data_IF_039362452777
#
_entry.id   IF_039362452777
#
_cell.length_a   1.000
_cell.length_b   1.000
_cell.length_c   1.000
_cell.angle_alpha   90.00
_cell.angle_beta   90.00
_cell.angle_gamma   90.00
#
_symmetry.space_group_name_H-M   'P 1'
#
loop_
_entity.id
_entity.type
_entity.pdbx_description
1 polymer ?
#
# COMPACT_ATOMS: atom_id res chain seq x y z
N UNK A 1 25.26 -17.37 -10.40
CA UNK A 1 24.14 -16.37 -10.20
C UNK A 1 24.08 -15.42 -11.16
N UNK A 2 22.73 -15.46 -11.26
CA UNK A 2 22.73 -14.14 -12.81
C UNK A 2 23.16 -12.59 -12.01
N UNK A 3 23.45 -11.55 -13.06
CA UNK A 3 23.93 -10.62 -12.22
C UNK A 3 22.34 -10.46 -12.42
N UNK A 4 22.20 -8.26 -11.71
CA UNK A 4 20.93 -7.79 -11.80
C UNK A 4 20.81 -7.55 -12.69
N UNK A 5 21.56 -6.55 -14.09
CA UNK A 5 20.76 -6.24 -15.25
C UNK A 5 20.48 -7.64 -15.85
N UNK A 6 21.24 -8.84 -16.09
CA UNK A 6 20.49 -10.02 -16.27
C UNK A 6 19.25 -10.59 -15.71
N UNK A 7 18.86 -10.18 -14.24
CA UNK A 7 17.47 -10.70 -13.73
C UNK A 7 16.67 -9.85 -14.22
N UNK A 8 17.14 -8.34 -14.58
CA UNK A 8 16.05 -7.44 -14.66
C UNK A 8 14.98 -7.64 -16.26
N UNK A 9 16.50 -7.72 -16.85
CA UNK A 9 16.43 -8.37 -18.56
C UNK A 9 15.17 -9.63 -18.60
N UNK A 10 15.38 -10.76 -17.91
CA UNK A 10 14.90 -11.76 -17.88
C UNK A 10 13.22 -11.40 -17.77
N UNK A 11 13.23 -10.55 -16.14
CA UNK A 11 11.92 -10.47 -15.36
C UNK A 11 11.09 -9.62 -16.77
N UNK A 12 11.71 -8.56 -17.46
CA UNK A 12 10.89 -7.54 -18.38
C UNK A 12 10.62 -8.50 -19.51
N UNK A 13 11.07 -9.49 -19.69
CA UNK A 13 11.02 -10.84 -20.92
C UNK A 13 9.83 -11.24 -20.39
N UNK A 14 9.84 -12.13 -18.86
CA UNK A 14 8.78 -12.55 -18.58
C UNK A 14 7.64 -11.92 -18.29
N UNK A 15 7.64 -10.64 -18.22
CA UNK A 15 6.46 -9.37 -17.89
C UNK A 15 6.03 -9.49 -18.92
N UNK A 16 6.25 -9.17 -20.38
CA UNK A 16 6.34 -9.10 -21.51
C UNK A 16 5.28 -10.13 -21.86
N UNK A 17 5.69 -11.13 -21.12
CA UNK A 17 5.34 -12.56 -22.21
C UNK A 17 3.91 -12.71 -21.28
N UNK A 18 3.73 -12.17 -20.10
CA UNK A 18 2.53 -12.55 -19.28
C UNK A 18 1.91 -11.49 -19.32
N UNK A 19 2.13 -10.43 -19.98
CA UNK A 19 1.83 -8.89 -20.35
C UNK A 19 -0.10 -8.84 -20.36
N UNK A 20 -0.62 -9.58 -21.25
CA UNK A 20 -2.11 -10.04 -21.41
C UNK A 20 -2.81 -10.26 -19.70
N UNK A 21 -2.06 -11.43 -19.47
CA UNK A 21 -2.50 -11.74 -17.69
C UNK A 21 -2.69 -10.81 -16.86
N UNK A 22 -1.49 -10.35 -16.37
CA UNK A 22 -1.27 -9.36 -16.31
C UNK A 22 -1.81 -7.65 -16.15
N UNK A 23 -2.13 -7.55 -17.64
CA UNK A 23 -3.00 -6.16 -18.03
C UNK A 23 -4.27 -6.47 -17.83
N UNK A 24 -4.76 -7.38 -17.70
CA UNK A 24 -6.62 -7.87 -17.35
C UNK A 24 -6.31 -7.75 -15.98
N UNK A 25 -5.22 -8.69 -15.18
CA UNK A 25 -5.51 -8.22 -13.53
C UNK A 25 -5.32 -7.01 -12.99
N UNK A 26 -4.37 -6.36 -13.46
CA UNK A 26 -3.89 -4.61 -12.92
C UNK A 26 -5.58 -3.70 -13.83
N UNK A 27 -6.31 -3.65 -14.75
CA UNK A 27 -7.24 -3.29 -14.93
C UNK A 27 -8.09 -3.53 -14.14
N UNK A 28 -8.67 -5.32 -13.96
CA UNK A 28 -9.80 -5.35 -12.94
C UNK A 28 -9.55 -4.97 -11.73
N UNK A 29 -8.23 -4.56 -10.82
CA UNK A 29 -7.74 -4.24 -9.94
C UNK A 29 -8.32 -2.93 -9.25
N UNK A 30 -7.57 -2.22 -10.49
CA UNK A 30 -7.28 -0.73 -10.81
C UNK A 30 -8.70 -0.51 -10.69
N UNK A 31 -9.54 -1.12 -11.53
CA UNK A 31 -10.88 -0.36 -11.51
C UNK A 31 -12.06 -0.80 -10.33
N UNK A 32 -11.60 -2.26 -9.85
CA UNK A 32 -12.40 -1.90 -8.08
C UNK A 32 -11.65 -0.60 -7.32
N UNK A 33 -10.63 -0.56 -7.64
CA UNK A 33 -9.81 0.14 -6.34
C UNK A 33 -10.32 1.66 -6.91
N UNK A 34 -10.96 2.08 -8.05
CA UNK A 34 -11.23 3.46 -8.10
C UNK A 34 -12.62 3.50 -8.01
N UNK A 35 -14.14 2.54 -8.24
CA UNK A 35 -14.94 1.87 -8.02
C UNK A 35 -15.62 2.39 -5.98
N UNK A 36 -14.09 1.48 -5.44
CA UNK A 36 -14.21 1.86 -4.02
C UNK A 36 -13.78 3.14 -3.58
N UNK A 37 -13.17 3.92 -4.36
CA UNK A 37 -12.19 5.46 -3.33
C UNK A 37 -13.31 6.08 -3.99
N UNK A 38 -14.35 6.27 -5.07
CA UNK A 38 -15.61 7.40 -5.38
C UNK A 38 -16.53 6.48 -3.98
N UNK A 39 -16.55 5.84 -4.50
CA UNK A 39 -17.96 5.36 -3.15
C UNK A 39 -17.58 5.53 -1.76
N UNK A 40 -16.14 5.42 -1.09
CA UNK A 40 -15.92 5.65 -0.13
C UNK A 40 -16.13 7.41 0.36
N UNK A 41 -15.28 8.02 -0.60
CA UNK A 41 -15.32 9.77 -0.82
C UNK A 41 -16.45 10.04 -0.85
N UNK A 42 -17.51 9.76 -1.57
CA UNK A 42 -18.88 9.57 -1.39
C UNK A 42 -19.71 9.79 -0.31
N UNK A 43 -19.42 8.76 0.60
CA UNK A 43 -19.93 8.60 2.03
C UNK A 43 -19.11 9.62 2.67
N UNK A 44 -18.29 9.45 2.81
CA UNK A 44 -17.29 10.75 3.76
C UNK A 44 -17.60 12.20 3.59
N UNK A 45 -17.75 12.58 2.34
CA UNK A 45 -18.03 14.20 1.91
C UNK A 45 -19.43 14.25 2.48
N UNK A 46 -20.69 13.19 1.73
CA UNK A 46 -22.05 13.14 2.38
C UNK A 46 -22.46 13.71 3.50
N UNK A 47 -21.74 13.04 4.43
CA UNK A 47 -21.33 12.13 5.86
C UNK A 47 -21.06 13.85 6.36
N UNK A 48 -19.64 14.24 5.90
CA UNK A 48 -19.08 15.32 6.47
C UNK A 48 -20.19 16.51 6.24
N UNK A 49 -21.00 16.86 5.13
CA UNK A 49 -21.65 17.99 4.67
C UNK A 49 -22.57 17.98 5.63
N UNK A 50 -23.47 16.83 6.29
CA UNK A 50 -24.28 17.22 6.54
C UNK A 50 -24.08 17.28 8.14
N UNK A 51 -22.56 17.03 8.73
CA UNK A 51 -22.75 16.77 10.50
C UNK A 51 -21.88 18.84 10.32
N UNK A 52 -21.83 19.50 9.07
CA UNK A 52 -21.05 20.48 9.00
C UNK A 52 -22.07 21.26 8.99
N UNK A 53 -23.63 21.09 8.16
CA UNK A 53 -24.92 21.79 8.18
C UNK A 53 -25.21 21.94 9.38
N UNK A 54 -25.16 21.10 10.70
CA UNK A 54 -25.67 21.02 11.92
C UNK A 54 -25.33 22.23 12.92
N UNK A 55 -23.68 22.31 12.17
CA UNK A 55 -22.93 23.04 13.32
C UNK A 55 -23.06 24.44 12.79
N UNK A 56 -22.75 24.99 11.19
CA UNK A 56 -22.99 25.90 10.33
C UNK A 56 -24.00 26.45 9.59
N UNK A 57 -24.91 25.36 9.47
CA UNK A 57 -26.50 25.96 8.63
C UNK A 57 -26.24 25.46 7.17
N UNK A 58 -27.63 25.15 6.68
CA UNK A 58 -27.63 24.41 5.81
C UNK A 58 -26.74 25.04 4.07
N UNK A 59 -26.64 26.60 4.56
CA UNK A 59 -25.65 26.90 3.43
C UNK A 59 -24.45 26.37 3.26
N UNK A 60 -23.71 26.84 4.30
CA UNK A 60 -22.10 26.15 4.36
C UNK A 60 -22.36 24.25 4.25
N UNK A 61 -23.45 23.85 4.51
CA UNK A 61 -23.88 22.17 3.99
C UNK A 61 -23.53 22.34 2.56
N UNK A 62 -24.72 23.21 1.79
CA UNK A 62 -24.54 22.98 0.04
C UNK A 62 -23.20 23.45 -0.61
N UNK A 63 -22.77 24.42 -0.12
CA UNK A 63 -20.99 24.94 -0.53
C UNK A 63 -20.19 24.10 -0.23
N UNK A 64 -20.07 23.16 0.94
CA UNK A 64 -19.52 21.77 0.90
C UNK A 64 -19.74 20.51 -0.15
N UNK A 65 -20.65 20.38 -0.09
CA UNK A 65 -21.09 19.87 -0.95
C UNK A 65 -20.52 19.99 -2.59
N UNK A 66 -20.90 21.01 -3.00
CA UNK A 66 -20.18 21.61 -3.80
C UNK A 66 -18.65 21.76 -3.88
N UNK A 67 -18.08 22.30 -2.86
CA UNK A 67 -16.60 22.25 -2.85
C UNK A 67 -15.82 20.56 -2.71
N UNK A 68 -16.59 19.71 -2.25
CA UNK A 68 -16.09 18.10 -1.86
C UNK A 68 -16.45 17.28 -3.48
N UNK A 69 -17.40 17.82 -4.37
CA UNK A 69 -17.16 17.33 -5.36
C UNK A 69 -16.31 17.97 -6.59
N UNK A 70 -16.21 19.07 -5.87
CA UNK A 70 -15.03 19.92 -7.22
C UNK A 70 -13.58 19.93 -6.54
N UNK A 71 -13.45 19.76 -5.27
CA UNK A 71 -12.05 19.73 -4.60
C UNK A 71 -11.53 18.46 -4.63
N UNK A 72 -11.19 17.73 -5.91
CA UNK A 72 -10.67 16.87 -5.80
C UNK A 72 -9.12 16.77 -6.19
N UNK A 73 -8.01 18.10 -5.99
CA UNK A 73 -7.05 18.50 -5.25
C UNK A 73 -6.68 18.52 -3.90
N UNK A 74 -5.87 18.34 -3.59
CA UNK A 74 -4.86 18.42 -2.71
C UNK A 74 -5.14 19.69 -2.22
N UNK A 75 -4.97 20.87 -2.91
CA UNK A 75 -5.02 22.59 -3.08
C UNK A 75 -6.47 22.37 -1.86
N UNK A 76 -7.50 22.34 -3.73
CA UNK A 76 -8.85 22.83 -3.25
C UNK A 76 -9.36 21.65 -1.82
N UNK A 77 -8.88 21.11 -1.62
CA UNK A 77 -9.40 20.56 -0.22
C UNK A 77 -8.89 21.42 1.14
N UNK A 78 -7.86 21.85 0.77
CA UNK A 78 -7.06 22.07 1.59
C UNK A 78 -7.34 23.57 2.00
N UNK A 79 -7.64 24.58 0.38
CA UNK A 79 -8.35 25.61 0.96
C UNK A 79 -9.62 25.44 1.45
N UNK A 80 -10.78 24.49 1.13
CA UNK A 80 -11.37 24.23 1.31
C UNK A 80 -11.93 24.15 2.86
N UNK A 81 -10.58 23.24 3.61
CA UNK A 81 -10.57 22.54 5.90
C UNK A 81 -10.09 23.98 5.72
N UNK A 82 -9.38 24.88 5.06
CA UNK A 82 -8.49 26.26 5.62
C UNK A 82 -10.35 27.51 6.17
N UNK A 83 -11.05 27.71 4.69
CA UNK A 83 -12.36 28.42 4.78
C UNK A 83 -12.97 27.83 5.85
N UNK A 84 -13.48 26.53 6.03
CA UNK A 84 -13.88 25.81 7.31
C UNK A 84 -13.49 25.74 8.45
N UNK A 85 -12.10 25.84 8.49
CA UNK A 85 -11.23 26.01 10.11
C UNK A 85 -11.87 27.79 10.30
N UNK A 86 -11.71 28.13 9.44
CA UNK A 86 -11.79 29.88 9.98
C UNK A 86 -13.57 30.26 9.96
N UNK A 87 -14.50 30.00 10.05
CA UNK A 87 -15.56 29.56 9.98
C UNK A 87 -16.24 29.15 11.27
N UNK A 88 -15.52 27.86 11.19
CA UNK A 88 -16.00 27.46 12.71
C UNK A 88 -15.31 28.07 14.11
N UNK A 89 -14.08 28.49 13.66
CA UNK A 89 -13.27 29.50 14.66
C UNK A 89 -14.35 30.68 15.01
N UNK A 90 -15.09 31.44 13.91
CA UNK A 90 -15.78 32.30 14.47
C UNK A 90 -17.05 32.05 14.63
N UNK A 91 -17.83 30.61 14.78
CA UNK A 91 -18.90 30.16 15.32
C UNK A 91 -18.15 30.07 16.60
N UNK A 92 -17.51 29.47 17.34
CA UNK A 92 -16.99 29.32 18.54
C UNK A 92 -16.49 30.06 19.15
N UNK A 93 -15.81 31.14 19.15
CA UNK A 93 -15.52 32.64 19.43
C UNK A 93 -16.92 33.25 19.98
N UNK A 94 -16.86 32.86 21.07
CA UNK A 94 -17.64 33.24 22.00
C UNK A 94 -18.61 32.22 22.92
N UNK A 95 -18.46 30.85 22.68
CA UNK A 95 -18.78 30.00 23.22
C UNK A 95 -17.76 29.34 24.31
N UNK A 96 -18.27 28.97 25.81
CA UNK A 96 -17.43 28.20 26.61
C UNK A 96 -17.38 26.80 25.97
N UNK A 97 -15.67 26.21 26.57
CA UNK A 97 -15.48 25.19 26.44
C UNK A 97 -16.39 24.18 26.94
N UNK A 98 -17.31 24.25 27.61
CA UNK A 98 -18.58 23.21 27.95
C UNK A 98 -19.22 23.18 26.86
N UNK A 99 -19.65 24.41 26.51
CA UNK A 99 -20.71 24.60 25.19
C UNK A 99 -19.91 24.36 24.01
N UNK A 100 -18.82 24.37 23.64
CA UNK A 100 -18.28 23.74 22.62
C UNK A 100 -18.06 22.15 22.21
N UNK A 101 -18.18 21.69 23.56
CA UNK A 101 -17.81 20.14 23.56
C UNK A 101 -18.82 19.45 23.86
N UNK A 102 -20.39 20.32 24.04
CA UNK A 102 -21.79 19.85 23.75
C UNK A 102 -22.25 20.00 22.26
N UNK A 103 -21.22 20.36 21.43
CA UNK A 103 -21.75 20.42 19.75
C UNK A 103 -20.60 19.47 19.36
N UNK A 104 -19.44 19.88 19.53
CA UNK A 104 -18.52 18.65 18.51
C UNK A 104 -18.80 17.48 18.92
N UNK A 105 -18.80 17.03 20.15
CA UNK A 105 -18.48 15.63 20.71
C UNK A 105 -19.79 14.85 20.05
N UNK A 106 -21.31 15.22 19.94
CA UNK A 106 -22.19 14.39 19.35
C UNK A 106 -22.09 14.45 17.86
N UNK A 107 -21.55 15.65 17.05
CA UNK A 107 -21.48 15.98 15.90
C UNK A 107 -19.85 14.77 15.07
N UNK A 108 -19.08 14.72 16.05
CA UNK A 108 -17.72 14.00 15.59
C UNK A 108 -18.57 12.40 16.21
N UNK A 109 -19.01 11.76 17.25
CA UNK A 109 -19.87 10.71 17.10
C UNK A 109 -20.98 9.83 16.35
N UNK A 110 -21.54 11.26 16.09
CA UNK A 110 -22.94 10.91 14.86
C UNK A 110 -21.78 10.43 13.11
N UNK A 111 -20.74 11.63 13.11
CA UNK A 111 -19.86 11.37 12.29
C UNK A 111 -19.21 10.00 11.80
N UNK A 112 -18.46 9.61 13.11
CA UNK A 112 -17.95 8.47 13.30
C UNK A 112 -19.22 7.09 13.26
N UNK A 113 -19.77 7.23 13.42
CA UNK A 113 -21.03 6.01 14.12
C UNK A 113 -21.89 5.88 12.15
N UNK A 114 -21.58 6.64 10.82
CA UNK A 114 -21.36 6.33 10.15
C UNK A 114 -20.17 5.80 8.91
N UNK A 115 -19.30 6.26 8.92
CA UNK A 115 -17.93 5.99 8.21
C UNK A 115 -17.08 5.04 8.93
N UNK A 116 -17.43 4.97 10.46
CA UNK A 116 -16.41 4.00 10.73
C UNK A 116 -16.53 2.71 10.29
N UNK A 117 -17.97 2.46 10.66
CA UNK A 117 -18.26 0.98 10.03
C UNK A 117 -18.08 0.55 8.44
N UNK A 118 -18.10 1.36 7.69
CA UNK A 118 -18.12 1.98 6.03
C UNK A 118 -16.45 1.63 5.98
N UNK A 119 -15.56 2.42 6.86
CA UNK A 119 -14.08 2.34 7.02
C UNK A 119 -13.89 1.03 7.11
N UNK A 120 -14.61 0.03 7.78
CA UNK A 120 -13.48 -0.63 8.28
C UNK A 120 -13.79 -1.78 7.62
N UNK A 121 -15.25 -2.15 6.67
CA UNK A 121 -15.69 -2.88 5.18
C UNK A 121 -14.80 -2.45 4.27
N UNK A 122 -14.36 -0.99 3.62
CA UNK A 122 -13.36 -0.57 2.75
C UNK A 122 -11.83 -1.29 3.20
N UNK A 123 -11.28 -1.06 4.33
CA UNK A 123 -9.83 -2.20 4.91
C UNK A 123 -10.29 -3.33 4.55
N UNK A 124 -11.03 -3.85 4.81
CA UNK A 124 -11.21 -5.58 4.90
C UNK A 124 -11.37 -5.94 3.43
N UNK A 125 -11.81 -5.34 2.78
CA UNK A 125 -12.11 -5.53 0.78
C UNK A 125 -10.61 -4.91 0.53
N UNK A 126 -10.03 -3.90 1.07
CA UNK A 126 -8.28 -3.71 0.11
C UNK A 126 -7.58 -4.37 0.89
N UNK A 127 -7.45 -5.33 1.65
CA UNK A 127 -6.82 -6.10 2.57
C UNK A 127 -6.95 -7.18 1.96
N UNK A 128 -8.51 -8.10 1.51
CA UNK A 128 -8.08 -8.94 0.40
C UNK A 128 -7.70 -8.84 -1.01
N UNK A 129 -8.14 -7.97 -1.17
CA UNK A 129 -7.68 -7.60 -2.83
C UNK A 129 -6.14 -7.00 -2.87
N UNK A 130 -5.55 -6.81 -1.83
CA UNK A 130 -4.27 -6.80 -1.57
C UNK A 130 -3.53 -7.94 -1.46
N UNK A 131 -3.90 -8.95 -0.83
CA UNK A 131 -3.89 -10.77 -0.49
C UNK A 131 -3.68 -11.17 -1.97
N UNK A 132 -4.81 -11.12 -2.85
CA UNK A 132 -5.53 -11.70 -3.60
C UNK A 132 -4.30 -11.07 -5.02
N UNK A 133 -3.99 -10.02 -5.13
CA UNK A 133 -3.34 -9.03 -5.94
C UNK A 133 -1.68 -9.61 -5.92
N UNK A 134 -1.76 -9.97 -4.94
CA UNK A 134 -0.05 -10.70 -4.52
C UNK A 134 0.09 -11.73 -4.83
N UNK A 135 -0.69 -12.71 -4.43
CA UNK A 135 -0.85 -13.94 -4.45
C UNK A 135 -1.15 -14.22 -6.42
N UNK A 136 -1.74 -13.26 -6.74
CA UNK A 136 -1.98 -13.80 -7.97
C UNK A 136 -0.37 -13.34 -9.04
N UNK A 137 -0.30 -12.49 -8.33
CA UNK A 137 1.14 -11.70 -9.47
C UNK A 137 2.40 -12.96 -9.24
N UNK A 138 2.44 -13.57 -7.69
CA UNK A 138 3.60 -14.58 -7.96
C UNK A 138 2.69 -15.88 -8.73
N UNK A 139 2.12 -16.16 -8.81
CA UNK A 139 0.81 -17.16 -9.47
C UNK A 139 1.38 -17.26 -11.01
N UNK A 140 0.78 -15.92 -11.72
CA UNK A 140 1.44 -15.78 -12.96
C UNK A 140 3.13 -15.41 -13.05
N UNK A 141 3.87 -15.19 -12.38
CA UNK A 141 5.10 -15.03 -12.65
C UNK A 141 6.10 -16.29 -12.10
N UNK A 142 5.05 -17.41 -11.78
CA UNK A 142 5.59 -18.48 -11.19
C UNK A 142 5.53 -19.77 -12.56
N UNK A 143 4.11 -19.50 -13.22
CA UNK A 143 3.86 -20.44 -14.07
C UNK A 143 3.92 -19.67 -15.55
N UNK A 144 4.12 -18.03 -15.98
CA UNK A 144 4.31 -17.77 -17.23
C UNK A 144 3.09 -18.40 -18.16
N UNK A 145 2.10 -19.22 -18.23
CA UNK A 145 1.20 -19.75 -18.99
C UNK A 145 -0.54 -20.01 -17.83
N UNK A 146 -0.98 -19.11 -18.48
CA UNK A 146 -2.34 -19.87 -17.42
C UNK A 146 -4.13 -18.75 -17.89
N UNK A 147 -4.67 -19.24 -18.23
CA UNK A 147 -5.97 -18.17 -18.29
C UNK A 147 -5.98 -17.42 -16.91
N UNK A 148 -6.74 -16.31 -17.15
CA UNK A 148 -6.90 -15.74 -15.55
C UNK A 148 -7.75 -15.57 -14.82
N UNK A 149 -9.21 -16.28 -15.54
CA UNK A 149 -9.79 -17.37 -14.34
C UNK A 149 -9.27 -18.68 -13.76
N UNK A 150 -8.72 -19.09 -14.71
CA UNK A 150 -7.83 -20.20 -13.55
C UNK A 150 -6.67 -20.00 -12.50
N UNK A 151 -6.12 -18.90 -12.97
CA UNK A 151 -5.11 -18.03 -12.07
C UNK A 151 -5.72 -17.80 -10.49
N UNK A 152 -7.13 -16.68 -10.85
CA UNK A 152 -7.78 -16.30 -10.31
C UNK A 152 -8.22 -17.21 -9.23
N UNK A 153 -8.87 -18.30 -9.56
CA UNK A 153 -9.76 -19.77 -8.62
C UNK A 153 -8.15 -20.09 -7.24
N UNK A 154 -7.30 -20.07 -8.77
CA UNK A 154 -5.78 -21.02 -7.62
C UNK A 154 -5.42 -19.63 -6.60
N UNK A 155 -5.62 -18.33 -6.88
CA UNK A 155 -5.51 -17.56 -6.43
C UNK A 155 -6.04 -17.79 -4.80
N UNK A 156 -7.06 -17.48 -4.56
CA UNK A 156 -8.12 -17.72 -3.94
C UNK A 156 -7.59 -18.77 -2.57
N UNK A 157 -7.07 -20.03 -3.08
CA UNK A 157 -6.89 -21.34 -2.49
C UNK A 157 -5.51 -21.43 -1.33
N UNK A 158 -4.69 -19.79 -2.34
CA UNK A 158 -3.33 -19.78 -1.57
C UNK A 158 -3.20 -18.09 -0.64
N UNK A 159 -4.53 -17.49 -0.52
CA UNK A 159 -4.89 -16.45 0.29
C UNK A 159 -4.75 -16.55 2.26
N UNK A 160 -5.33 -17.53 2.28
CA UNK A 160 -5.03 -17.97 3.46
C UNK A 160 -3.59 -18.10 4.20
N UNK A 161 -2.80 -19.43 3.45
CA UNK A 161 -1.38 -19.05 3.67
C UNK A 161 -0.83 -18.07 3.42
N UNK A 162 -0.87 -17.28 2.45
CA UNK A 162 -0.20 -16.25 2.61
C UNK A 162 -0.50 -14.82 3.32
N UNK A 163 -1.74 -14.54 3.95
CA UNK A 163 -2.32 -14.40 4.87
C UNK A 163 -1.69 -14.45 6.11
N UNK A 164 -1.61 -16.13 6.49
CA UNK A 164 -0.81 -16.02 7.61
C UNK A 164 0.75 -16.23 7.41
N UNK A 165 1.71 -16.35 6.46
CA UNK A 165 2.89 -16.00 6.27
C UNK A 165 2.79 -14.57 6.10
N UNK A 166 2.28 -12.99 5.79
CA UNK A 166 2.31 -12.03 6.11
C UNK A 166 2.06 -11.43 7.47
N UNK A 167 1.08 -11.97 8.06
CA UNK A 167 1.10 -12.00 9.68
C UNK A 167 2.58 -12.69 10.83
N UNK A 168 3.03 -13.42 10.21
CA UNK A 168 3.96 -14.24 10.91
C UNK A 168 5.39 -12.73 10.64
N UNK A 169 5.42 -12.91 9.59
CA UNK A 169 6.43 -11.50 8.89
C UNK A 169 6.32 -10.44 9.61
N UNK A 170 5.18 -10.30 9.38
CA UNK A 170 4.54 -8.51 10.10
C UNK A 170 4.69 -8.09 11.41
N UNK A 171 4.65 -9.44 12.21
CA UNK A 171 4.96 -9.64 13.44
C UNK A 171 6.33 -9.41 14.18
N UNK A 172 7.01 -10.33 13.58
CA UNK A 172 8.48 -10.49 13.21
C UNK A 172 8.82 -8.81 13.03
N UNK A 173 8.33 -7.92 11.87
CA UNK A 173 8.92 -7.00 11.66
C UNK A 173 8.16 -5.86 12.97
N UNK A 174 7.33 -5.71 13.29
CA UNK A 174 6.81 -4.78 13.98
C UNK A 174 7.18 -5.43 15.69
N UNK A 175 7.76 -6.47 15.74
CA UNK A 175 8.40 -7.05 17.41
C UNK A 175 9.78 -6.11 17.32
N UNK A 176 10.30 -5.89 16.04
CA UNK A 176 11.52 -5.07 16.35
C UNK A 176 11.40 -3.71 16.64
N UNK A 177 11.24 -3.23 15.97
CA UNK A 177 10.59 -1.11 16.76
C UNK A 177 10.19 -1.44 17.97
N UNK A 178 8.87 -2.10 18.53
CA UNK A 178 8.69 -1.66 19.72
C UNK A 178 9.22 -2.63 20.45
N UNK A 179 10.21 -3.31 20.80
CA UNK A 179 11.51 -3.86 21.56
C UNK A 179 12.00 -2.53 21.50
N UNK A 180 12.63 -2.31 20.48
CA UNK A 180 13.62 -0.94 20.34
C UNK A 180 12.79 0.58 20.93
N UNK A 181 11.48 0.73 21.05
CA UNK A 181 11.14 1.95 21.88
C UNK A 181 10.97 1.74 23.06
N UNK A 182 10.46 0.42 23.21
CA UNK A 182 10.57 0.12 24.85
C UNK A 182 11.69 0.04 25.16
N UNK A 183 12.98 -0.45 25.21
CA UNK A 183 13.81 -0.18 25.68
C UNK A 183 14.47 1.22 25.97
N UNK A 184 14.23 1.97 24.66
CA UNK A 184 14.39 3.67 24.19
C UNK A 184 13.87 4.20 26.13
N UNK A 185 12.52 3.82 26.25
CA UNK A 185 11.77 4.34 27.24
C UNK A 185 12.18 4.12 28.58
N UNK A 186 13.28 2.93 28.69
CA UNK A 186 13.37 2.93 30.08
C UNK A 186 15.16 3.05 30.32
N UNK A 187 15.30 3.51 29.28
CA UNK A 187 17.10 4.25 29.37
C UNK A 187 16.93 5.69 28.22
N UNK A 188 16.48 6.74 29.23
CA UNK A 188 16.71 8.02 28.81
C UNK A 188 17.83 8.91 28.44
N UNK A 189 18.90 8.01 27.57
CA UNK A 189 19.68 8.49 27.04
C UNK A 189 19.73 8.54 25.74
N UNK A 190 19.87 9.45 24.64
CA UNK A 190 19.90 9.97 23.48
C UNK A 190 20.44 9.03 22.60
N UNK A 191 21.95 8.93 23.08
CA UNK A 191 22.66 7.97 22.17
C UNK A 191 22.83 6.47 22.14
N UNK A 192 21.88 5.98 23.11
CA UNK A 192 21.39 5.05 23.52
C UNK A 192 20.02 4.50 22.66
N UNK A 193 19.06 5.02 22.46
CA UNK A 193 18.08 5.76 21.57
C UNK A 193 18.45 5.58 20.02
N UNK A 194 19.48 6.64 19.67
CA UNK A 194 19.80 6.51 18.62
C UNK A 194 20.20 5.23 17.65
N UNK A 195 21.56 4.32 18.66
CA UNK A 195 22.05 3.27 18.45
C UNK A 195 20.56 2.35 19.02
N UNK A 196 19.33 1.87 19.03
CA UNK A 196 18.51 1.09 19.54
C UNK A 196 18.08 1.23 17.92
N UNK A 197 17.78 2.68 17.48
CA UNK A 197 16.93 2.65 15.88
C UNK A 197 18.10 2.16 15.26
N UNK A 198 19.43 2.15 14.76
CA UNK A 198 19.88 1.86 13.84
C UNK A 198 20.09 0.22 13.82
N UNK A 199 20.03 -0.20 15.30
CA UNK A 199 20.06 -1.73 15.49
C UNK A 199 18.58 -2.66 14.74
N UNK A 200 17.59 -1.79 15.38
CA UNK A 200 16.55 -2.09 14.57
C UNK A 200 16.53 -1.84 13.18
N UNK A 201 16.92 -0.97 12.38
CA UNK A 201 17.51 -0.80 10.74
C UNK A 201 17.97 -2.01 10.38
N UNK A 202 19.28 -2.37 10.79
CA UNK A 202 20.02 -3.38 10.57
C UNK A 202 19.31 -4.60 10.97
N UNK A 203 18.15 -5.03 11.92
CA UNK A 203 17.79 -6.32 12.14
C UNK A 203 16.66 -5.99 10.75
N UNK A 204 15.79 -5.47 10.74
CA UNK A 204 14.83 -5.19 9.67
C UNK A 204 15.62 -5.14 8.32
N UNK A 205 16.91 -4.81 7.60
CA UNK A 205 17.73 -5.52 6.54
C UNK A 205 17.51 -6.50 6.60
N UNK A 206 18.19 -6.86 7.61
CA UNK A 206 18.49 -8.54 7.78
C UNK A 206 17.15 -9.66 7.88
N UNK A 207 16.44 -9.34 8.46
CA UNK A 207 15.29 -9.81 8.17
C UNK A 207 14.87 -9.83 7.16
N UNK A 208 14.35 -8.78 6.61
CA UNK A 208 14.00 -8.19 5.06
C UNK A 208 14.40 -8.91 4.29
N UNK A 209 15.42 -8.96 3.91
CA UNK A 209 16.32 -9.72 2.80
C UNK A 209 15.77 -11.30 2.79
N UNK A 210 16.51 -11.94 4.60
CA UNK A 210 15.80 -13.68 4.51
C UNK A 210 14.10 -14.01 4.29
N UNK A 211 13.47 -13.01 4.68
CA UNK A 211 12.00 -13.17 4.44
C UNK A 211 11.62 -12.58 3.36
N UNK A 212 12.24 -12.22 2.06
CA UNK A 212 11.77 -11.17 0.82
C UNK A 212 11.69 -12.94 -0.49
N UNK A 213 12.24 -13.81 -0.49
CA UNK A 213 11.74 -15.03 -1.14
C UNK A 213 10.50 -15.89 -0.55
N UNK A 214 9.96 -15.56 0.51
CA UNK A 214 9.07 -16.27 1.59
C UNK A 214 8.04 -16.80 0.84
N UNK A 215 7.19 -15.54 0.21
CA UNK A 215 5.90 -15.74 -0.50
C UNK A 215 6.20 -16.19 -2.21
N UNK A 216 7.42 -15.93 -2.90
CA UNK A 216 7.69 -16.88 -4.12
C UNK A 216 7.64 -18.01 -3.93
N UNK A 217 8.75 -19.16 -2.41
CA UNK A 217 8.56 -20.16 -1.86
C UNK A 217 7.70 -20.70 -2.32
N UNK A 218 6.73 -20.08 -1.23
CA UNK A 218 5.38 -20.74 -0.48
C UNK A 218 4.55 -21.41 -1.91
N UNK A 219 4.36 -20.04 -2.69
CA UNK A 219 3.71 -20.15 -4.08
C UNK A 219 4.59 -21.22 -5.41
N UNK A 220 5.58 -21.02 -5.30
CA UNK A 220 5.92 -22.04 -6.67
C UNK A 220 6.02 -23.42 -6.21
N UNK A 221 6.49 -23.65 -4.82
CA UNK A 221 7.19 -24.67 -4.19
C UNK A 221 6.19 -25.54 -3.02
N UNK A 222 4.76 -24.96 -3.30
CA UNK A 222 3.77 -25.22 -2.61
C UNK A 222 3.94 -25.61 -1.16
N UNK A 223 4.69 -25.50 -0.60
CA UNK A 223 4.82 -26.07 0.76
C UNK A 223 4.22 -25.04 1.46
N UNK A 224 3.73 -25.62 3.23
CA UNK A 224 3.59 -24.61 4.00
C UNK A 224 4.33 -23.46 4.55
N UNK A 225 3.40 -22.73 5.36
CA UNK A 225 3.99 -21.06 5.27
C UNK A 225 5.56 -21.15 6.31
N UNK A 226 5.70 -22.03 7.40
CA UNK A 226 7.09 -22.23 8.00
C UNK A 226 8.19 -22.54 7.47
N UNK A 227 7.67 -23.38 6.61
CA UNK A 227 8.35 -24.34 5.49
C UNK A 227 8.98 -23.18 4.38
N UNK A 228 8.11 -22.89 4.21
CA UNK A 228 7.99 -21.42 2.56
C UNK A 228 9.63 -20.34 3.88
N UNK A 229 9.62 -20.13 5.27
CA UNK A 229 10.08 -18.68 5.54
C UNK A 229 11.56 -19.60 6.24
N UNK A 230 11.65 -21.02 6.56
CA UNK A 230 12.79 -21.47 6.61
C UNK A 230 13.91 -21.58 5.68
N UNK A 231 13.45 -22.49 4.46
CA UNK A 231 13.60 -21.74 3.20
C UNK A 231 14.03 -21.36 2.45
N UNK A 232 13.57 -20.08 2.57
CA UNK A 232 14.19 -18.47 2.53
C UNK A 232 15.30 -18.28 3.23
N UNK A 233 14.88 -18.02 4.39
CA UNK A 233 16.55 -18.25 5.45
C UNK A 233 17.03 -18.77 4.77
N UNK A 234 17.66 -20.43 4.68
CA UNK A 234 19.00 -20.92 4.46
C UNK A 234 18.87 -20.44 2.97
N UNK A 235 18.35 -20.53 1.94
CA UNK A 235 18.80 -19.80 1.03
C UNK A 235 19.35 -18.52 0.61
N UNK A 236 19.37 -17.90 1.22
CA UNK A 236 19.06 -16.59 2.03
C UNK A 236 20.77 -16.50 2.33
N UNK A 237 21.19 -17.15 3.60
CA UNK A 237 21.74 -17.20 4.32
C UNK A 237 23.39 -17.73 4.05
N UNK A 238 23.31 -18.87 2.95
CA UNK A 238 24.60 -19.74 2.37
C UNK A 238 25.43 -18.38 1.73
N UNK A 239 25.62 -17.52 1.98
CA UNK A 239 27.09 -15.93 1.40
C UNK A 239 26.66 -15.74 -0.04
N UNK A 240 25.12 -16.15 -0.13
CA UNK A 240 24.25 -15.64 -1.33
C UNK A 240 23.66 -14.27 -0.57
N UNK A 241 23.30 -13.39 0.63
CA UNK A 241 23.13 -12.75 1.34
C UNK A 241 23.23 -10.90 0.84
N UNK A 242 24.34 -10.92 0.49
CA UNK A 242 24.52 -9.44 -0.18
C UNK A 242 24.31 -9.63 -1.64
N UNK A 243 23.90 -10.94 -2.00
CA UNK A 243 23.52 -10.60 -4.14
C UNK A 243 22.48 -10.86 -3.83
N UNK A 244 21.15 -11.34 -2.69
CA UNK A 244 20.28 -11.34 -2.51
C UNK A 244 19.46 -9.62 -2.32
N UNK A 245 19.91 -9.13 -0.99
CA UNK A 245 19.92 -7.79 -0.50
C UNK A 245 20.02 -6.92 -1.87
N UNK A 246 21.54 -6.64 -2.50
CA UNK A 246 21.60 -5.84 -3.34
C UNK A 246 20.60 -6.14 -5.23
N UNK A 247 20.33 -7.27 -5.20
CA UNK A 247 19.60 -7.29 -6.24
C UNK A 247 17.97 -6.50 -5.79
N UNK A 248 17.64 -7.18 -4.33
CA UNK A 248 16.39 -6.33 -4.07
C UNK A 248 16.55 -4.67 -3.64
N UNK A 249 17.69 -4.66 -3.64
CA UNK A 249 17.31 -2.63 -3.22
C UNK A 249 17.45 -2.27 -4.69
N UNK A 250 18.45 -2.78 -4.93
CA UNK A 250 18.32 -2.45 -7.04
C UNK A 250 17.38 -2.38 -7.62
N UNK A 251 16.47 -3.63 -7.38
CA UNK A 251 14.96 -3.55 -8.45
C UNK A 251 14.12 -3.00 -7.46
N UNK A 252 14.15 -2.79 -6.19
CA UNK A 252 13.15 -1.49 -5.32
C UNK A 252 13.47 -0.36 -5.91
N UNK A 253 14.86 0.11 -5.66
CA UNK A 253 14.90 1.64 -6.07
C UNK A 253 14.81 1.76 -7.67
N UNK A 254 15.04 0.89 -8.84
CA UNK A 254 14.43 1.13 -10.11
C UNK A 254 13.12 1.60 -10.06
N UNK A 255 12.65 1.08 -9.27
CA UNK A 255 10.94 0.92 -9.29
C UNK A 255 10.57 2.00 -8.44
N UNK A 256 11.28 2.31 -7.64
CA UNK A 256 10.94 3.69 -6.50
C UNK A 256 11.18 5.16 -7.55
N UNK A 257 12.34 5.49 -8.44
CA UNK A 257 12.51 6.10 -9.27
C UNK A 257 11.11 6.32 -10.18
N UNK A 258 11.00 5.58 -10.62
CA UNK A 258 9.81 5.01 -11.86
C UNK A 258 8.82 5.87 -11.04
N UNK A 259 8.13 5.49 -9.78
CA UNK A 259 7.04 5.85 -8.99
C UNK A 259 7.42 7.44 -8.97
N UNK A 260 8.50 7.76 -8.17
CA UNK A 260 8.79 9.12 -8.38
C UNK A 260 8.62 10.12 -9.65
N UNK A 261 9.49 9.71 -10.68
CA UNK A 261 9.15 10.67 -11.68
C UNK A 261 7.43 10.22 -12.34
N UNK A 262 6.62 9.44 -12.68
CA UNK A 262 5.57 9.36 -12.60
C UNK A 262 4.59 10.45 -11.59
N UNK A 263 5.10 10.39 -10.32
CA UNK A 263 4.88 11.13 -9.26
C UNK A 263 4.64 12.81 -9.78
N UNK A 264 5.94 13.23 -9.83
CA UNK A 264 6.13 14.31 -9.93
C UNK A 264 5.22 15.26 -11.62
N UNK A 265 5.36 13.87 -12.65
CA UNK A 265 4.88 14.53 -13.92
C UNK A 265 3.54 14.25 -13.85
N UNK A 266 2.78 13.83 -12.83
CA UNK A 266 1.18 13.45 -12.46
C UNK A 266 0.66 14.73 -11.80
N UNK A 267 1.78 15.11 -10.56
CA UNK A 267 1.62 15.88 -10.32
C UNK A 267 1.64 17.74 -10.61
N UNK A 268 2.45 17.57 -12.00
CA UNK A 268 2.04 18.87 -12.57
C UNK A 268 1.21 19.01 -13.66
N UNK A 269 1.32 17.88 -13.74
CA UNK A 269 -0.30 17.66 -14.77
C UNK A 269 -1.46 18.10 -13.73
N UNK A 270 -2.00 17.31 -12.80
CA UNK A 270 -2.64 17.48 -11.97
C UNK A 270 -2.90 19.10 -11.73
N UNK A 271 -1.63 19.95 -11.34
CA UNK A 271 -2.08 21.23 -11.48
C UNK A 271 -2.05 22.46 -12.13
N UNK A 272 -1.93 21.81 -13.77
CA UNK A 272 -2.41 22.25 -14.79
C UNK A 272 -3.35 22.28 -15.22
N UNK A 273 -4.12 20.67 -15.12
CA UNK A 273 -5.68 20.54 -15.03
C UNK A 273 -6.75 20.85 -14.26
N UNK A 274 -5.99 21.81 -12.97
CA UNK A 274 -7.17 22.07 -12.02
C UNK A 274 -8.82 22.97 -12.50
N UNK A 275 -8.35 23.65 -13.87
CA UNK A 275 -9.58 24.00 -13.89
C UNK A 275 -10.69 23.18 -14.73
N UNK A 276 -10.48 21.84 -14.83
CA UNK A 276 -11.22 20.75 -15.26
C UNK A 276 -11.56 19.85 -14.15
N UNK A 277 -12.25 19.66 -13.61
CA UNK A 277 -12.90 18.83 -13.02
C UNK A 277 -13.65 17.29 -13.99
N UNK A 278 -13.09 15.58 -13.57
CA UNK A 278 -12.43 15.18 -12.66
C UNK A 278 -11.12 15.16 -13.06
N UNK A 279 -10.59 15.80 -13.60
CA UNK A 279 -9.41 15.52 -14.49
C UNK A 279 -8.08 15.25 -13.05
N UNK A 280 -7.94 16.12 -11.88
CA UNK A 280 -7.16 15.40 -10.99
C UNK A 280 -7.29 14.35 -10.01
N UNK A 281 -8.35 13.88 -10.11
CA UNK A 281 -9.02 12.91 -9.22
C UNK A 281 -8.33 11.88 -10.50
N UNK A 282 -8.40 11.32 -11.98
CA UNK A 282 -8.06 10.77 -12.99
C UNK A 282 -6.89 10.48 -12.70
N UNK A 283 -6.12 11.44 -12.86
CA UNK A 283 -4.65 11.54 -12.74
C UNK A 283 -3.73 11.03 -11.23
N UNK A 284 -4.75 11.01 -10.41
CA UNK A 284 -4.00 10.57 -8.93
C UNK A 284 -4.38 9.08 -9.34
N UNK A 285 -5.53 8.55 -9.97
CA UNK A 285 -5.93 7.23 -10.15
C UNK A 285 -4.66 6.66 -11.31
N UNK A 286 -3.86 7.25 -12.10
CA UNK A 286 -3.24 6.67 -13.19
C UNK A 286 -2.01 6.09 -12.14
N UNK A 287 -1.21 6.70 -11.14
CA UNK A 287 -0.53 6.11 -9.45
C UNK A 287 -0.90 5.11 -9.42
N UNK A 288 -2.27 4.47 -9.08
CA UNK A 288 -2.59 3.24 -8.78
C UNK A 288 -2.18 2.52 -9.69
N UNK A 289 -2.21 3.08 -10.72
CA UNK A 289 -1.78 1.48 -12.11
C UNK A 289 -0.62 1.66 -12.08
N UNK A 290 -0.38 2.61 -12.14
CA UNK A 290 1.68 2.50 -11.98
C UNK A 290 2.04 1.74 -10.91
N UNK A 291 1.55 1.77 -9.62
CA UNK A 291 2.04 1.26 -8.13
C UNK A 291 1.71 -0.23 -8.73
N UNK A 292 0.47 -1.01 -8.90
CA UNK A 292 -0.10 -2.07 -9.36
C UNK A 292 0.93 -2.51 -10.68
N UNK A 293 0.92 -2.02 -11.60
CA UNK A 293 2.51 -2.45 -12.36
C UNK A 293 3.81 -2.40 -11.98
N UNK A 294 3.76 -1.89 -11.02
CA UNK A 294 5.28 -2.02 -9.88
C UNK A 294 5.31 -3.26 -9.05
N UNK A 295 4.26 -3.33 -8.64
CA UNK A 295 3.90 -4.78 -7.47
C UNK A 295 3.98 -5.76 -8.51
N UNK A 296 3.05 -5.97 -9.67
CA UNK A 296 3.29 -6.95 -10.51
C UNK A 296 4.97 -7.26 -11.07
N UNK A 297 5.82 -6.71 -11.50
CA UNK A 297 6.83 -6.34 -11.69
C UNK A 297 7.97 -7.35 -10.70
N UNK A 298 7.67 -6.66 -9.36
CA UNK A 298 8.44 -6.88 -8.28
C UNK A 298 7.93 -8.51 -7.80
N UNK A 299 7.22 -8.88 -8.22
CA UNK A 299 6.44 -10.16 -7.76
C UNK A 299 7.36 -11.29 -8.90
N UNK A 300 7.22 -10.48 -10.15
CA UNK A 300 7.86 -11.35 -11.16
C UNK A 300 9.42 -11.96 -11.22
N UNK A 301 10.12 -10.08 -10.42
CA UNK A 301 11.00 -10.23 -10.43
C UNK A 301 11.86 -11.13 -8.61
N UNK A 302 11.07 -11.52 -7.30
CA UNK A 302 11.11 -11.90 -6.91
C UNK A 302 11.40 -13.58 -6.96
N UNK A 303 10.80 -13.84 -7.85
CA UNK A 303 10.01 -15.42 -8.52
C UNK A 303 11.67 -15.81 -9.50
N UNK A 304 12.29 -15.01 -9.73
CA UNK A 304 13.37 -15.02 -10.57
C UNK A 304 14.33 -14.91 -9.96
N UNK A 305 14.51 -14.19 -9.19
CA UNK A 305 15.55 -14.06 -8.09
C UNK A 305 15.80 -15.30 -7.27
N UNK A 306 14.66 -15.97 -6.99
CA UNK A 306 14.75 -16.90 -6.27
C UNK A 306 15.00 -18.37 -7.02
N UNK A 307 14.73 -18.44 -8.22
CA UNK A 307 15.24 -19.04 -8.89
C UNK A 307 16.76 -19.27 -9.28
N UNK A 308 17.35 -17.81 -9.78
CA UNK A 308 18.66 -17.78 -9.30
C UNK A 308 19.45 -18.02 -8.41
N UNK A 309 18.91 -17.74 -6.84
CA UNK A 309 19.56 -18.41 -5.72
C UNK A 309 19.47 -19.58 -5.70
N UNK A 310 18.53 -20.01 -6.05
CA UNK A 310 18.25 -21.41 -5.81
C UNK A 310 19.10 -22.75 -6.78
N UNK A 311 19.85 -22.19 -7.99
CA UNK A 311 20.32 -22.99 -8.70
C UNK A 311 22.26 -22.93 -8.34
N UNK A 312 22.17 -23.99 -7.39
CA UNK A 312 22.96 -24.54 -7.02
C UNK A 312 22.93 -26.42 -5.95
N UNK A 313 22.59 -27.06 -7.33
CA UNK A 313 22.97 -28.69 -6.99
C UNK A 313 21.95 -29.31 -8.30
N UNK A 314 22.66 -29.39 -9.20
CA UNK A 314 22.87 -30.37 -10.22
C UNK A 314 24.25 -30.47 -11.07
N UNK A 315 25.19 -31.04 -10.42
CA UNK A 315 26.42 -31.08 -10.27
C UNK A 315 26.78 -32.50 -10.09
#
# INVERSE_FOLDING_TARGET
>A
MMTLPELLSKTFTDCNRAGKTLGTAILIVGGISVVLSVLFLHVVFRSGAAEIGKILGPEEQANFEQYAWTATTNFGMQRMMDDLGTKMEAKFDGMTDEEQRAVVIPVLLSFASRVVPLACVFALLSILISLWQSVFFLLVAARGKGTFGGLSKEAFGWMLPMLGLNIIVGLLFIAIPVIAVFLGFLLPNILFIMLLVLVAIALFVYFGTRFALSSAILIQDRTGVVESIRRSFVLTSRGKFLKVFGNLLGAGALIGVIIIVFQIILTILSMIAEPFPPAPFVINQVLVFVALVGQAFIAVFTVRLKEAVAIKKRA
#
